data_IF_476027901255
#
_entry.id   IF_476027901255
#
_cell.length_a   1.000
_cell.length_b   1.000
_cell.length_c   1.000
_cell.angle_alpha   90.00
_cell.angle_beta   90.00
_cell.angle_gamma   90.00
#
_symmetry.space_group_name_H-M   'P 1'
#
loop_
_entity.id
_entity.type
_entity.pdbx_description
1 polymer ?
#
# COMPACT_ATOMS: atom_id res chain seq x y z
N UNK A 1 -12.50 -1.70 5.04
CA UNK A 1 -11.84 -1.08 4.78
C UNK A 1 -11.35 -0.64 5.71
N UNK A 2 -9.55 -0.33 6.22
CA UNK A 2 -9.30 -0.93 7.38
C UNK A 2 -8.68 1.04 7.45
N UNK A 3 -8.91 1.37 8.28
CA UNK A 3 -8.72 2.81 9.23
C UNK A 3 -7.08 2.85 9.57
N UNK A 4 -6.20 0.99 9.68
CA UNK A 4 -4.85 1.14 9.86
C UNK A 4 -4.07 1.21 8.89
N UNK A 5 -4.99 0.83 7.80
CA UNK A 5 -4.29 1.58 6.23
C UNK A 5 -4.30 2.74 5.96
N UNK A 6 -5.21 3.20 6.32
CA UNK A 6 -5.61 4.66 5.38
C UNK A 6 -4.45 5.59 6.48
N UNK A 7 -4.77 5.24 7.51
CA UNK A 7 -3.88 6.08 8.98
C UNK A 7 -2.49 6.48 8.51
N UNK A 8 -1.61 5.19 8.48
CA UNK A 8 -0.21 6.36 8.07
C UNK A 8 -0.16 6.46 7.25
N UNK A 9 -0.73 6.02 5.69
CA UNK A 9 -0.35 6.63 4.50
C UNK A 9 -1.16 8.34 4.35
N UNK A 10 -2.26 8.84 4.74
CA UNK A 10 -2.78 10.26 4.89
C UNK A 10 -2.03 10.86 5.84
N UNK A 11 -1.35 10.83 6.77
CA UNK A 11 -0.17 11.72 7.52
C UNK A 11 1.10 11.34 7.42
N UNK A 12 1.60 10.56 6.62
CA UNK A 12 2.64 10.69 6.10
C UNK A 12 3.36 12.06 5.28
N UNK A 13 4.57 12.44 5.86
CA UNK A 13 4.69 13.51 5.13
C UNK A 13 4.59 13.53 3.09
N UNK A 14 4.67 14.36 2.81
CA UNK A 14 4.24 13.88 1.23
C UNK A 14 6.04 13.60 0.88
N UNK A 15 6.27 12.60 0.21
CA UNK A 15 7.68 11.24 0.33
C UNK A 15 7.69 11.62 -1.35
N UNK A 16 8.44 11.78 -2.34
CA UNK A 16 8.55 11.65 -3.67
C UNK A 16 8.48 10.20 -3.60
N UNK A 17 8.80 8.93 -3.10
CA UNK A 17 8.46 7.76 -3.46
C UNK A 17 7.81 7.17 -3.20
N UNK A 18 6.76 7.40 -2.35
CA UNK A 18 5.47 6.93 -1.78
C UNK A 18 4.20 7.82 -2.49
N UNK A 19 3.29 7.02 -3.33
CA UNK A 19 2.33 7.55 -4.32
C UNK A 19 1.09 8.00 -2.81
N UNK A 20 0.65 9.47 -3.46
CA UNK A 20 0.06 10.19 -2.29
C UNK A 20 -1.26 9.84 -2.33
N UNK A 21 -1.32 9.61 -0.93
CA UNK A 21 -3.10 9.92 -0.89
C UNK A 21 -3.60 11.10 -1.21
N UNK A 22 -4.70 10.68 -2.10
CA UNK A 22 -5.72 12.21 -2.00
C UNK A 22 -6.92 12.46 -1.47
N UNK A 23 -7.90 11.43 -1.29
CA UNK A 23 -9.27 11.39 -0.48
C UNK A 23 -9.75 10.31 0.41
N UNK A 24 -10.36 10.65 1.50
CA UNK A 24 -11.54 9.53 1.76
C UNK A 24 -12.87 10.00 0.85
N UNK A 25 -13.52 8.80 0.93
CA UNK A 25 -14.71 8.49 0.00
C UNK A 25 -15.98 8.69 1.13
N UNK A 26 -16.56 8.60 0.94
CA UNK A 26 -17.88 8.81 2.25
C UNK A 26 -18.80 8.44 1.39
N UNK A 27 -20.20 7.73 1.93
CA UNK A 27 -21.21 7.43 1.42
C UNK A 27 -22.22 8.67 2.17
N UNK A 28 -23.33 9.03 1.12
CA UNK A 28 -24.22 9.98 1.30
C UNK A 28 -25.17 9.52 2.04
N UNK A 29 -25.31 8.26 2.52
CA UNK A 29 -26.43 7.51 2.77
C UNK A 29 -26.40 7.67 4.02
N UNK A 30 -25.28 7.39 4.94
CA UNK A 30 -24.78 7.83 6.30
C UNK A 30 -23.84 8.22 6.82
N UNK A 31 -23.11 8.60 5.44
CA UNK A 31 -22.23 9.73 6.10
C UNK A 31 -20.87 8.71 6.43
N UNK A 32 -20.46 7.48 6.24
CA UNK A 32 -19.32 6.37 6.37
C UNK A 32 -18.74 6.32 5.42
N UNK A 33 -17.25 6.03 6.04
CA UNK A 33 -16.04 6.13 4.95
C UNK A 33 -16.50 4.65 4.40
N UNK A 34 -16.35 4.98 3.14
CA UNK A 34 -16.34 3.34 2.10
C UNK A 34 -15.33 3.36 1.42
N UNK A 35 -14.13 4.42 1.16
CA UNK A 35 -13.37 4.54 0.13
C UNK A 35 -12.03 5.09 0.46
N UNK A 36 -11.05 5.00 -0.24
CA UNK A 36 -9.81 6.20 -0.10
C UNK A 36 -9.64 6.63 -1.49
N UNK A 37 -9.08 7.41 -2.38
CA UNK A 37 -8.22 8.00 -3.25
C UNK A 37 -6.77 7.71 -2.94
N UNK A 38 -5.91 7.26 -4.31
CA UNK A 38 -4.76 7.63 -4.02
C UNK A 38 -4.44 8.35 -5.68
N UNK A 39 -3.11 8.79 -5.62
CA UNK A 39 -3.10 9.45 -6.99
C UNK A 39 -2.65 8.07 -8.46
N UNK A 40 -3.24 8.08 -9.80
CA UNK A 40 -3.22 7.28 -10.42
C UNK A 40 -1.37 7.72 -10.82
N UNK A 41 -0.51 6.60 -10.77
CA UNK A 41 1.01 6.11 -11.42
C UNK A 41 0.97 5.12 -12.92
N UNK A 42 0.44 5.71 -13.92
CA UNK A 42 0.09 4.85 -15.34
C UNK A 42 1.19 3.89 -15.57
N UNK A 43 1.01 2.63 -16.02
CA UNK A 43 1.81 1.41 -16.80
C UNK A 43 2.19 0.19 -15.75
N UNK A 44 1.42 -0.05 -14.77
CA UNK A 44 1.21 -0.92 -13.72
C UNK A 44 2.54 -1.01 -12.74
N UNK A 45 2.47 -1.98 -11.50
CA UNK A 45 3.77 -1.91 -10.99
C UNK A 45 4.78 -3.30 -11.60
N UNK A 46 5.69 -3.58 -10.75
CA UNK A 46 6.59 -3.95 -11.51
C UNK A 46 6.37 -5.53 -11.48
N UNK A 47 5.86 -6.34 -10.60
CA UNK A 47 5.22 -7.29 -11.17
C UNK A 47 4.45 -7.52 -12.61
N UNK A 48 3.64 -7.11 -12.62
CA UNK A 48 2.93 -6.65 -14.29
C UNK A 48 3.59 -6.01 -15.03
N UNK A 49 3.90 -5.43 -15.00
CA UNK A 49 5.15 -4.92 -16.11
C UNK A 49 6.71 -5.14 -16.11
N UNK A 50 6.78 -6.48 -16.43
CA UNK A 50 8.30 -6.88 -16.78
C UNK A 50 9.20 -6.57 -17.71
N UNK A 51 8.69 -5.80 -18.51
CA UNK A 51 9.01 -5.80 -19.79
C UNK A 51 10.11 -4.04 -19.36
N UNK A 52 9.74 -3.65 -18.33
CA UNK A 52 10.96 -2.60 -18.21
C UNK A 52 12.49 -3.18 -17.29
N UNK A 53 13.07 -2.13 -17.99
CA UNK A 53 14.48 -2.25 -17.34
C UNK A 53 14.61 -1.33 -15.42
N UNK A 54 14.89 -2.72 -14.33
CA UNK A 54 14.88 -2.29 -13.37
C UNK A 54 16.19 -1.64 -13.05
N UNK A 55 16.54 -0.87 -12.10
CA UNK A 55 17.31 0.09 -12.29
C UNK A 55 18.29 0.19 -11.03
N UNK A 56 19.57 -0.01 -11.10
CA UNK A 56 20.17 0.20 -9.21
C UNK A 56 19.47 1.85 -9.23
N UNK A 57 19.27 2.55 -9.73
CA UNK A 57 18.51 4.26 -8.95
C UNK A 57 17.39 3.66 -8.25
N UNK A 58 16.49 2.91 -8.90
CA UNK A 58 15.09 2.03 -8.21
C UNK A 58 15.35 1.82 -6.85
N UNK A 59 16.23 0.75 -6.79
CA UNK A 59 16.77 0.35 -5.74
C UNK A 59 17.07 1.18 -4.58
N UNK A 60 18.48 2.21 -4.67
CA UNK A 60 18.79 2.98 -3.70
C UNK A 60 17.28 4.05 -3.57
N UNK A 61 16.80 4.40 -4.10
CA UNK A 61 15.05 4.71 -3.81
C UNK A 61 14.61 4.16 -3.04
N UNK A 62 14.64 2.70 -3.01
CA UNK A 62 13.67 2.01 -2.40
C UNK A 62 14.37 1.50 -0.91
N UNK A 63 15.17 1.38 -1.05
CA UNK A 63 16.65 1.51 0.06
C UNK A 63 16.44 2.64 1.01
N UNK A 64 16.01 4.18 0.33
CA UNK A 64 16.05 5.15 1.01
C UNK A 64 14.60 5.58 1.68
N UNK A 65 13.50 5.18 1.12
CA UNK A 65 12.13 5.46 1.46
C UNK A 65 11.92 4.25 2.48
N UNK A 66 12.58 3.16 2.93
CA UNK A 66 12.50 2.09 3.56
C UNK A 66 13.45 2.33 4.83
N UNK A 67 14.07 3.12 4.93
CA UNK A 67 15.32 3.83 5.55
C UNK A 67 14.60 4.99 6.22
N UNK A 68 13.61 5.78 5.71
CA UNK A 68 13.04 6.94 6.62
C UNK A 68 11.80 6.36 6.95
N UNK A 69 10.97 5.79 6.47
CA UNK A 69 9.88 4.79 7.22
C UNK A 69 10.57 4.32 8.49
N UNK A 70 11.47 3.17 8.80
CA UNK A 70 11.82 2.56 9.47
C UNK A 70 12.69 3.29 10.21
N UNK A 71 13.41 4.41 10.54
CA UNK A 71 14.50 5.30 11.07
C UNK A 71 14.12 6.73 11.28
N UNK A 72 12.97 7.43 10.42
CA UNK A 72 12.88 8.80 10.80
C UNK A 72 11.40 8.82 11.68
N UNK A 73 10.66 7.82 10.59
CA UNK A 73 9.31 7.73 11.06
C UNK A 73 8.43 6.91 11.86
N UNK A 74 9.37 5.46 12.00
CA UNK A 74 9.25 4.29 13.15
C UNK A 74 7.97 3.89 12.87
N UNK A 75 7.60 3.43 11.33
CA UNK A 75 6.34 2.62 10.66
C UNK A 75 7.68 1.78 9.86
N UNK A 76 7.26 0.11 10.01
CA UNK A 76 7.68 -0.78 9.16
C UNK A 76 6.45 -1.11 8.17
N UNK A 77 6.72 -1.08 6.92
CA UNK A 77 5.53 -1.67 5.83
C UNK A 77 4.88 -2.72 5.91
N UNK A 78 5.72 -3.98 6.07
CA UNK A 78 5.70 -5.08 6.57
C UNK A 78 5.46 -5.95 5.01
N UNK A 79 5.00 -5.16 3.86
CA UNK A 79 4.66 -6.15 2.52
C UNK A 79 5.66 -5.33 1.89
N UNK A 80 6.91 -5.35 1.82
CA UNK A 80 7.39 -5.01 0.39
C UNK A 80 7.64 -6.05 -0.62
N UNK A 81 7.42 -5.70 -1.80
CA UNK A 81 7.22 -6.68 -2.74
C UNK A 81 6.94 -5.43 -4.12
N UNK A 82 7.24 -6.91 -5.29
CA UNK A 82 6.88 -6.39 -6.59
C UNK A 82 5.84 -5.75 -6.72
N UNK A 83 4.53 -6.72 -6.41
CA UNK A 83 3.47 -5.75 -6.57
C UNK A 83 2.93 -4.43 -6.01
N UNK A 84 3.38 -3.99 -5.12
CA UNK A 84 3.46 -2.58 -4.02
C UNK A 84 4.75 -1.38 -4.33
N UNK A 85 4.96 -1.65 -5.29
CA UNK A 85 5.68 -0.50 -6.10
C UNK A 85 5.51 -0.11 -7.63
N UNK A 86 5.27 1.59 -8.11
CA UNK A 86 4.82 1.33 -9.52
C UNK A 86 5.88 2.80 -10.07
N UNK A 87 6.06 2.68 -11.16
CA UNK A 87 7.02 3.78 -11.43
C UNK A 87 6.62 4.94 -12.04
N UNK A 88 7.02 6.14 -11.93
CA UNK A 88 6.65 7.37 -12.09
C UNK A 88 7.78 7.59 -13.53
N UNK A 89 7.52 7.35 -14.58
CA UNK A 89 7.78 7.10 -15.90
C UNK A 89 8.40 8.73 -16.07
N UNK A 90 7.41 10.06 -16.19
CA UNK A 90 8.47 11.53 -16.39
C UNK A 90 9.53 11.50 -15.35
N UNK A 91 9.33 11.21 -13.28
CA UNK A 91 10.09 11.32 -12.86
C UNK A 91 11.75 10.27 -12.83
N UNK A 92 11.36 9.29 -13.32
CA UNK A 92 12.11 8.13 -13.30
C UNK A 92 12.35 7.40 -12.15
N UNK A 93 11.46 7.12 -11.39
CA UNK A 93 11.25 7.07 -10.12
C UNK A 93 10.07 6.10 -9.41
N UNK A 94 10.50 4.95 -8.55
CA UNK A 94 10.06 4.22 -8.04
C UNK A 94 8.87 5.04 -6.64
N UNK A 95 7.43 4.27 -6.71
CA UNK A 95 6.44 4.91 -5.89
C UNK A 95 6.04 4.01 -4.83
N UNK A 96 6.49 3.36 -3.66
CA UNK A 96 5.78 2.91 -2.90
C UNK A 96 4.35 2.80 -2.62
N UNK A 97 3.51 2.03 -2.73
CA UNK A 97 1.94 2.24 -1.85
C UNK A 97 1.46 0.97 -1.34
N UNK A 98 0.07 0.47 -0.75
CA UNK A 98 -0.23 -0.70 -0.09
C UNK A 98 0.51 -0.88 1.29
N UNK A 99 -0.14 -0.04 2.33
CA UNK A 99 0.00 0.09 3.68
C UNK A 99 -0.62 -0.59 4.23
N UNK A 100 -1.16 -1.50 4.02
CA UNK A 100 -1.59 -2.74 4.78
C UNK A 100 -1.31 -3.40 5.83
N UNK A 101 -0.47 -3.39 5.40
CA UNK A 101 0.11 -4.21 6.37
C UNK A 101 1.11 -3.69 7.41
N UNK A 102 1.51 -2.01 7.50
CA UNK A 102 2.12 -1.24 7.82
C UNK A 102 1.63 -1.44 9.23
N UNK A 103 2.71 -1.32 10.45
CA UNK A 103 2.91 -1.22 11.80
C UNK A 103 4.11 0.04 12.46
N UNK A 104 3.59 0.18 13.46
CA UNK A 104 4.53 1.22 14.37
C UNK A 104 5.77 0.01 15.11
N UNK A 105 7.26 0.77 14.98
CA UNK A 105 7.82 -0.80 15.46
C UNK A 105 8.21 -0.52 16.66
N UNK A 106 7.92 0.79 17.53
CA UNK A 106 8.19 0.84 18.96
C UNK A 106 6.99 0.82 20.04
N UNK A 107 6.00 1.11 19.33
CA UNK A 107 4.80 1.08 19.99
C UNK A 107 3.63 -0.13 20.02
N UNK A 108 3.44 -0.80 20.73
CA UNK A 108 1.93 -1.75 20.16
C UNK A 108 0.92 -1.24 20.64
N UNK A 109 0.18 -0.57 19.55
CA UNK A 109 -1.38 -0.09 19.75
C UNK A 109 -1.89 -0.57 21.02
N UNK A 110 -2.31 -0.03 22.02
CA UNK A 110 -3.69 -0.76 22.74
C UNK A 110 -4.99 -0.44 22.30
N UNK A 111 -5.02 -1.76 20.95
CA UNK A 111 -6.52 -1.71 20.71
C UNK A 111 -6.36 -1.25 19.65
N UNK A 112 -6.09 -2.45 18.44
CA UNK A 112 -6.30 -2.21 16.82
C UNK A 112 -5.00 -1.49 16.34
N UNK A 113 -4.28 -2.23 15.14
CA UNK A 113 -3.60 -2.34 14.48
C UNK A 113 -2.73 -3.41 13.60
N UNK A 114 -2.39 -3.60 13.14
CA UNK A 114 -1.06 -5.12 12.81
C UNK A 114 -0.22 -4.77 14.28
N UNK A 115 0.14 -5.95 14.57
CA UNK A 115 1.43 -6.04 15.61
C UNK A 115 2.40 -5.31 14.90
N UNK A 116 3.54 -5.10 14.98
CA UNK A 116 5.17 -5.30 14.98
C UNK A 116 5.01 -6.64 14.76
N UNK A 117 5.04 -7.34 13.50
CA UNK A 117 5.75 -8.92 13.27
C UNK A 117 7.21 -8.29 13.53
N UNK A 118 8.22 -8.59 14.09
CA UNK A 118 9.78 -8.58 13.76
C UNK A 118 10.14 -9.54 12.79
N UNK A 119 9.22 -10.72 12.17
CA UNK A 119 9.82 -11.22 11.25
C UNK A 119 9.45 -10.63 9.76
N UNK A 120 8.66 -9.98 9.91
CA UNK A 120 8.35 -9.09 8.68
C UNK A 120 8.75 -8.03 8.22
N UNK A 121 10.27 -7.95 8.64
CA UNK A 121 11.00 -7.09 8.36
C UNK A 121 11.39 -6.62 7.02
N UNK A 122 11.45 -5.16 6.86
CA UNK A 122 11.83 -4.72 5.94
C UNK A 122 13.13 -4.30 5.18
N UNK A 123 13.71 -4.61 5.75
CA UNK A 123 15.08 -5.14 5.38
C UNK A 123 15.12 -6.24 4.33
N UNK A 124 14.52 -7.33 5.00
CA UNK A 124 14.54 -8.51 4.15
C UNK A 124 13.61 -8.76 3.31
N UNK A 125 12.40 -7.79 3.31
CA UNK A 125 11.30 -7.71 2.46
C UNK A 125 12.46 -6.96 0.84
N UNK A 126 13.01 -5.92 1.30
CA UNK A 126 13.69 -5.34 -0.06
C UNK A 126 14.88 -6.71 -0.85
N UNK A 127 15.47 -7.03 0.27
CA UNK A 127 16.53 -8.02 -0.39
C UNK A 127 15.76 -9.30 -1.32
N UNK A 128 14.37 -9.62 -0.54
CA UNK A 128 13.53 -10.78 -1.23
C UNK A 128 13.09 -10.18 -2.55
N UNK A 129 12.62 -8.68 -2.22
CA UNK A 129 11.79 -8.23 -3.84
C UNK A 129 12.79 -7.89 -4.59
N UNK A 130 14.16 -7.87 -4.45
CA UNK A 130 14.97 -7.76 -5.53
C UNK A 130 15.62 -8.64 -6.04
N UNK A 131 15.81 -10.05 -5.22
CA UNK A 131 16.13 -11.31 -5.90
C UNK A 131 14.87 -11.34 -6.26
N UNK A 132 14.04 -11.40 -6.08
CA UNK A 132 12.49 -12.15 -7.29
C UNK A 132 12.72 -10.84 -8.94
N UNK A 133 13.12 -9.94 -8.28
CA UNK A 133 12.43 -9.04 -9.37
C UNK A 133 13.92 -10.05 -10.63
N UNK A 134 14.94 -10.16 -10.50
CA UNK A 134 16.00 -10.49 -10.89
C UNK A 134 16.01 -12.05 -11.17
N UNK A 135 15.86 -12.79 -10.61
CA UNK A 135 15.67 -14.54 -10.50
C UNK A 135 14.17 -14.73 -11.03
N UNK A 136 13.32 -13.74 -10.55
CA UNK A 136 11.61 -14.71 -11.02
C UNK A 136 11.41 -15.32 -10.55
N UNK A 137 12.09 -15.35 -8.95
CA UNK A 137 11.86 -16.51 -8.23
C UNK A 137 11.06 -16.22 -6.82
N UNK A 138 10.18 -16.38 -6.53
CA UNK A 138 8.84 -16.11 -5.60
C UNK A 138 9.19 -17.16 -4.43
N UNK A 139 9.55 -17.81 -4.21
CA UNK A 139 9.44 -19.21 -3.67
C UNK A 139 9.86 -18.47 -1.88
N UNK A 140 10.50 -17.91 -1.79
CA UNK A 140 10.97 -17.33 -0.56
C UNK A 140 9.22 -16.59 0.17
N UNK A 141 8.38 -16.22 -0.47
CA UNK A 141 7.45 -15.43 0.04
C UNK A 141 6.50 -16.61 0.42
N UNK A 142 6.60 -17.64 -0.12
CA UNK A 142 5.80 -18.85 0.03
C UNK A 142 6.25 -19.74 1.38
N UNK A 143 7.77 -19.06 1.71
CA UNK A 143 7.91 -19.59 3.06
C UNK A 143 7.53 -18.60 4.26
N UNK A 144 7.05 -19.48 5.50
CA UNK A 144 6.85 -18.51 6.34
C UNK A 144 7.90 -17.25 6.71
N UNK A 145 6.95 -16.32 7.28
CA UNK A 145 8.18 -15.30 7.52
C UNK A 145 9.46 -15.68 8.82
N UNK A 146 9.16 -16.43 9.45
CA UNK A 146 9.86 -16.82 10.56
C UNK A 146 10.75 -18.10 9.95
N UNK A 147 10.83 -18.53 9.39
CA UNK A 147 11.56 -19.31 8.65
C UNK A 147 12.57 -18.93 7.44
N UNK A 148 11.74 -17.54 7.04
CA UNK A 148 13.09 -17.08 6.15
C UNK A 148 14.53 -16.26 6.43
N UNK A 149 15.81 -17.36 5.64
CA UNK A 149 16.66 -16.85 6.36
C UNK A 149 17.39 -16.28 4.87
N UNK A 150 18.30 -14.68 5.43
CA UNK A 150 18.91 -13.95 4.80
C UNK A 150 20.38 -14.46 4.31
N UNK A 151 20.51 -15.17 4.69
CA UNK A 151 22.14 -16.34 4.41
C UNK A 151 22.12 -16.06 2.52
N UNK A 152 21.37 -16.51 2.14
CA UNK A 152 21.30 -16.46 0.38
C UNK A 152 21.94 -15.41 -0.30
N UNK A 153 21.86 -14.18 0.13
CA UNK A 153 22.09 -12.80 -0.35
C UNK A 153 23.59 -13.35 -0.77
N UNK A 154 24.84 -14.51 0.13
CA UNK A 154 26.14 -14.95 -1.02
C UNK A 154 25.94 -15.68 -1.87
N UNK A 155 24.71 -16.32 -2.21
CA UNK A 155 24.53 -17.32 -3.47
C UNK A 155 24.33 -16.78 -4.59
N UNK A 156 24.92 -17.17 -5.89
CA UNK A 156 24.89 -16.84 -7.28
C UNK A 156 23.00 -16.44 -7.51
N UNK A 157 23.07 -15.47 -7.44
CA UNK A 157 21.58 -14.56 -8.36
C UNK A 157 21.80 -15.20 -9.52
N UNK A 158 20.65 -16.38 -10.27
CA UNK A 158 20.87 -16.56 -11.72
C UNK A 158 19.99 -15.24 -12.40
N UNK A 159 20.11 -14.61 -12.89
CA UNK A 159 19.02 -13.76 -13.69
C UNK A 159 18.16 -14.34 -14.59
N UNK A 160 17.33 -13.88 -15.08
CA UNK A 160 15.84 -14.29 -15.69
C UNK A 160 16.05 -13.62 -17.15
N UNK A 161 15.95 -14.54 -18.02
CA UNK A 161 16.59 -14.27 -19.26
C UNK A 161 15.47 -12.98 -19.55
N UNK A 162 14.34 -12.48 -19.58
CA UNK A 162 13.58 -11.98 -19.76
C UNK A 162 13.53 -10.60 -19.18
N UNK A 163 14.22 -10.72 -18.00
CA UNK A 163 14.71 -9.42 -17.03
C UNK A 163 15.75 -8.20 -17.57
N UNK A 164 15.30 -6.91 -17.61
CA UNK A 164 15.95 -6.11 -18.08
C UNK A 164 17.05 -5.13 -16.94
N UNK A 165 18.33 -5.39 -16.74
CA UNK A 165 18.94 -4.69 -15.89
C UNK A 165 19.72 -3.57 -16.25
N UNK A 166 19.67 -2.69 -15.30
CA UNK A 166 20.64 -1.32 -16.13
C UNK A 166 22.45 -1.65 -15.51
N UNK A 167 22.75 -2.30 -14.97
CA UNK A 167 23.90 -2.72 -14.36
C UNK A 167 24.32 -4.11 -14.63
N UNK A 168 24.75 -4.97 -13.85
CA UNK A 168 25.04 -6.35 -13.38
C UNK A 168 24.37 -6.90 -12.38
N UNK A 169 24.12 -8.09 -11.84
CA UNK A 169 23.74 -8.55 -10.54
C UNK A 169 24.34 -7.81 -9.50
N UNK A 170 25.82 -7.89 -9.63
CA UNK A 170 26.79 -8.17 -8.64
C UNK A 170 26.78 -6.59 -8.36
N UNK A 171 25.94 -5.49 -8.92
CA UNK A 171 26.08 -4.12 -8.53
C UNK A 171 24.60 -4.49 -7.57
N UNK A 172 23.83 -5.12 -7.74
CA UNK A 172 22.54 -4.67 -6.89
C UNK A 172 22.62 -5.92 -5.25
N UNK A 173 23.22 -6.73 -5.78
CA UNK A 173 23.81 -7.32 -4.32
C UNK A 173 24.74 -6.53 -3.54
N UNK A 174 26.21 -6.20 -4.52
CA UNK A 174 26.54 -5.21 -3.37
C UNK A 174 26.30 -3.96 -2.76
N UNK A 175 25.28 -3.43 -3.48
CA UNK A 175 24.39 -2.73 -2.57
C UNK A 175 23.14 -2.91 -1.96
N UNK A 176 23.38 -3.39 -1.59
CA UNK A 176 21.94 -4.37 -0.58
C UNK A 176 22.82 -4.75 0.62
N UNK A 177 23.88 -5.71 0.29
CA UNK A 177 25.01 -5.95 1.01
C UNK A 177 25.68 -4.82 1.93
N UNK A 178 25.89 -3.55 1.33
CA UNK A 178 26.37 -2.35 2.06
C UNK A 178 25.33 -1.94 2.99
N UNK A 179 24.30 -1.73 2.57
CA UNK A 179 22.99 -1.41 3.28
C UNK A 179 22.60 -2.62 4.34
N UNK A 180 22.87 -3.68 4.18
CA UNK A 180 22.61 -4.94 5.66
C UNK A 180 23.35 -4.36 6.48
N UNK A 181 24.85 -4.32 5.93
CA UNK A 181 25.45 -4.31 6.94
C UNK A 181 25.85 -2.97 8.13
N UNK A 182 24.95 -1.63 7.31
CA UNK A 182 25.26 -0.56 7.53
C UNK A 182 23.99 -0.59 8.19
N UNK A 183 22.88 -1.10 8.29
CA UNK A 183 21.45 -1.39 9.29
C UNK A 183 21.86 -2.36 10.82
N UNK A 184 23.13 -3.39 10.05
CA UNK A 184 23.75 -4.08 11.53
C UNK A 184 24.12 -3.24 12.79
N UNK A 185 25.52 -2.50 12.09
CA UNK A 185 25.98 -1.50 12.76
C UNK A 185 25.06 -0.27 13.56
N UNK A 186 23.88 0.15 12.86
CA UNK A 186 23.26 1.09 13.53
C UNK A 186 21.97 0.47 14.75
N UNK A 187 22.23 -1.00 14.79
CA UNK A 187 21.56 -1.01 15.51
C UNK A 187 21.32 -0.61 16.98
N UNK A 188 21.99 -0.04 17.03
CA UNK A 188 22.18 0.59 18.73
C UNK A 188 22.08 2.23 19.12
N UNK A 189 21.65 3.13 17.61
CA UNK A 189 21.05 4.05 17.59
C UNK A 189 19.67 4.94 17.65
N UNK A 190 18.53 3.90 17.47
CA UNK A 190 17.46 3.95 17.21
C UNK A 190 16.57 5.04 18.15
N UNK A 191 16.71 5.88 18.30
CA UNK A 191 15.77 7.15 18.29
C UNK A 191 15.07 7.35 17.48
N UNK A 192 13.52 7.04 16.90
CA UNK A 192 12.79 7.73 15.88
C UNK A 192 12.71 9.38 16.34
N UNK A 193 13.47 9.53 14.73
CA UNK A 193 13.47 11.27 14.83
C UNK A 193 12.41 11.93 14.35
N UNK A 194 11.30 11.27 13.83
CA UNK A 194 9.69 12.14 13.58
C UNK A 194 9.00 11.17 13.90
N UNK A 195 8.71 10.74 14.62
CA UNK A 195 7.64 9.45 14.87
C UNK A 195 6.33 10.01 14.17
N UNK A 196 5.39 9.23 12.98
CA UNK A 196 3.83 9.63 13.07
C UNK A 196 3.08 9.80 13.94
N UNK A 197 2.67 10.43 14.33
CA UNK A 197 1.21 10.19 15.25
C UNK A 197 0.51 9.41 14.91
N UNK A 198 -0.29 8.23 14.88
CA UNK A 198 -1.03 7.36 14.47
C UNK A 198 -2.43 7.10 15.65
N UNK A 199 -3.08 8.06 15.92
CA UNK A 199 -3.92 7.51 16.89
C UNK A 199 -5.15 6.34 16.72
N UNK A 200 -5.49 5.51 17.76
CA UNK A 200 -6.01 4.80 17.37
C UNK A 200 -7.57 5.46 16.81
N UNK A 201 -8.70 4.47 16.49
CA UNK A 201 -9.69 4.84 15.81
C UNK A 201 -10.84 4.84 16.43
N UNK A 202 -11.60 5.93 16.56
CA UNK A 202 -12.25 6.32 17.87
C UNK A 202 -13.75 5.38 18.00
N UNK A 203 -14.30 5.18 19.09
CA UNK A 203 -15.34 4.13 19.27
C UNK A 203 -16.50 4.14 17.84
N UNK A 204 -16.95 2.91 18.05
CA UNK A 204 -17.77 3.00 16.36
C UNK A 204 -19.03 3.65 17.27
N UNK A 205 -20.26 4.27 17.02
CA UNK A 205 -21.75 4.15 17.03
C UNK A 205 -22.14 2.63 17.20
N UNK A 206 -22.76 2.39 18.42
CA UNK A 206 -23.16 1.07 18.76
C UNK A 206 -24.28 0.95 18.13
N UNK A 207 -24.77 -0.62 17.63
CA UNK A 207 -25.49 -0.30 16.21
C UNK A 207 -26.14 -1.87 17.37
N UNK A 208 -27.95 -2.04 17.37
CA UNK A 208 -28.48 -3.50 17.90
C UNK A 208 -28.64 -4.25 16.44
N UNK A 209 -27.74 -5.55 16.78
CA UNK A 209 -28.05 -6.22 15.92
C UNK A 209 -29.06 -7.61 16.00
N UNK A 210 -29.71 -7.76 15.40
CA UNK A 210 -30.78 -9.00 15.40
C UNK A 210 -29.64 -10.56 15.00
N UNK A 211 -29.46 -11.51 16.26
CA UNK A 211 -28.69 -12.58 15.43
C UNK A 211 -29.80 -13.67 15.47
N UNK A 212 -29.84 -14.72 14.70
CA UNK A 212 -30.39 -15.78 14.70
C UNK A 212 -29.53 -17.04 15.53
N UNK A 213 -29.99 -17.32 16.81
CA UNK A 213 -29.26 -18.35 17.57
C UNK A 213 -29.69 -19.65 16.71
N UNK A 214 -28.55 -20.42 16.86
CA UNK A 214 -28.78 -21.93 16.62
C UNK A 214 -29.87 -22.60 16.97
N UNK A 215 -30.68 -21.91 18.02
CA UNK A 215 -32.37 -22.72 17.73
C UNK A 215 -33.17 -21.91 17.70
N UNK A 216 -32.84 -20.84 15.91
CA UNK A 216 -33.48 -20.07 15.30
C UNK A 216 -34.59 -19.05 16.40
N UNK A 217 -34.08 -18.78 17.36
CA UNK A 217 -34.59 -17.48 18.13
C UNK A 217 -34.04 -16.56 17.46
N UNK A 218 -34.44 -15.06 17.72
CA UNK A 218 -34.03 -14.10 17.65
C UNK A 218 -33.38 -13.41 18.96
N UNK A 219 -32.23 -12.55 18.85
CA UNK A 219 -31.64 -12.57 20.21
C UNK A 219 -30.92 -10.81 19.65
N UNK A 220 -31.25 -9.84 19.95
CA UNK A 220 -30.56 -8.44 20.22
C UNK A 220 -29.53 -8.21 20.51
N UNK A 221 -28.63 -7.90 19.60
CA UNK A 221 -27.02 -7.49 20.87
C UNK A 221 -26.39 -6.57 20.30
N UNK A 222 -26.27 -5.74 21.28
CA UNK A 222 -25.21 -4.37 21.19
C UNK A 222 -24.20 -4.95 20.90
N UNK A 223 -23.77 -3.72 19.76
CA UNK A 223 -22.08 -4.34 19.11
C UNK A 223 -21.44 -2.87 18.59
N UNK A 224 -20.51 -2.51 19.29
CA UNK A 224 -19.61 -1.65 18.36
C UNK A 224 -19.33 -2.22 16.90
N UNK A 225 -19.70 -1.44 15.99
CA UNK A 225 -19.54 -2.10 14.66
C UNK A 225 -18.61 -1.32 13.67
N UNK A 226 -17.27 -1.71 14.21
CA UNK A 226 -16.04 -1.24 13.35
C UNK A 226 -15.80 -0.91 12.01
N UNK A 227 -16.74 -2.05 11.82
CA UNK A 227 -16.50 -2.06 9.87
C UNK A 227 -17.66 -2.89 9.71
N UNK A 228 -18.46 -2.68 8.46
CA UNK A 228 -19.61 -3.20 7.75
C UNK A 228 -18.84 -4.24 6.66
N UNK A 229 -18.85 -5.22 6.24
CA UNK A 229 -18.56 -5.95 4.88
C UNK A 229 -19.94 -5.24 3.93
N UNK A 230 -19.74 -5.19 2.93
CA UNK A 230 -20.51 -5.18 1.46
C UNK A 230 -21.87 -6.04 2.04
N UNK A 231 -20.94 -7.46 1.51
CA UNK A 231 -21.46 -8.80 1.66
C UNK A 231 -22.85 -8.48 2.99
N UNK A 232 -22.18 -8.15 4.30
CA UNK A 232 -23.16 -8.60 5.33
C UNK A 232 -24.68 -7.42 5.31
N UNK A 233 -24.46 -6.43 4.55
CA UNK A 233 -25.25 -5.38 4.44
C UNK A 233 -26.32 -6.20 3.43
N UNK A 234 -25.84 -6.50 2.39
CA UNK A 234 -26.80 -7.53 1.36
C UNK A 234 -27.47 -8.15 1.74
N UNK A 235 -26.72 -9.26 2.59
CA UNK A 235 -27.12 -10.08 3.42
C UNK A 235 -28.86 -9.90 4.29
N UNK A 236 -28.29 -8.93 4.72
CA UNK A 236 -29.74 -8.32 5.07
C UNK A 236 -30.54 -7.49 4.76
N UNK A 237 -30.23 -6.76 3.63
CA UNK A 237 -31.31 -6.84 2.63
C UNK A 237 -31.41 -4.89 2.40
N UNK A 238 -30.38 -4.33 3.21
CA UNK A 238 -29.48 -3.33 3.22
C UNK A 238 -29.37 -2.85 2.01
N UNK A 239 -29.56 -1.14 1.88
CA UNK A 239 -29.22 -0.38 0.45
C UNK A 239 -27.30 -0.85 0.73
N UNK A 240 -26.42 -0.45 -0.47
CA UNK A 240 -25.32 -0.39 -0.78
C UNK A 240 -25.00 0.70 -1.82
N UNK A 241 -24.18 1.90 -1.27
CA UNK A 241 -23.78 3.09 -2.52
C UNK A 241 -22.39 1.85 -3.40
N UNK A 242 -22.81 1.61 -4.44
CA UNK A 242 -22.02 1.66 -5.75
C UNK A 242 -21.12 2.82 -5.56
N UNK A 243 -19.73 2.37 -4.67
CA UNK A 243 -18.37 3.51 -5.09
C UNK A 243 -17.19 3.24 -6.04
N UNK A 244 -17.33 2.09 -6.50
CA UNK A 244 -16.38 1.56 -6.98
C UNK A 244 -16.08 2.01 -8.83
N UNK A 245 -15.21 2.26 -8.85
CA UNK A 245 -15.09 3.23 -10.59
C UNK A 245 -14.66 1.70 -11.31
N UNK A 246 -14.73 1.92 -12.55
CA UNK A 246 -14.66 0.89 -13.76
C UNK A 246 -12.47 0.57 -13.14
N UNK A 247 -12.26 -0.26 -13.58
CA UNK A 247 -10.69 -0.61 -13.37
C UNK A 247 -10.58 0.19 -15.16
N UNK A 248 -9.48 1.54 -14.53
CA UNK A 248 -9.42 2.31 -15.48
C UNK A 248 -8.37 1.86 -16.52
N UNK A 249 -7.31 0.54 -16.69
CA UNK A 249 -7.48 -0.59 -17.83
C UNK A 249 -8.74 -0.69 -19.10
N UNK A 250 -9.86 -0.46 -18.64
CA UNK A 250 -11.40 -1.05 -19.67
C UNK A 250 -11.70 0.24 -20.07
N UNK A 251 -10.86 2.13 -19.84
CA UNK A 251 -11.40 3.06 -20.07
C UNK A 251 -10.51 3.13 -21.14
N UNK A 252 -11.18 3.24 -22.45
CA UNK A 252 -10.28 3.99 -23.42
C UNK A 252 -9.24 4.90 -23.15
N UNK A 253 -7.85 4.47 -23.92
CA UNK A 253 -6.68 5.27 -23.70
C UNK A 253 -7.19 6.87 -24.03
N UNK A 254 -7.34 7.49 -22.75
CA UNK A 254 -8.23 9.15 -23.59
C UNK A 254 -8.90 9.58 -23.16
N UNK A 255 -10.10 8.74 -22.13
CA UNK A 255 -11.05 8.89 -21.08
C UNK A 255 -10.61 8.88 -19.90
N UNK A 256 -10.62 9.62 -19.12
CA UNK A 256 -10.29 9.78 -17.89
C UNK A 256 -11.36 9.59 -16.35
N UNK A 257 -11.85 9.12 -15.31
CA UNK A 257 -13.05 8.94 -15.12
C UNK A 257 -12.84 9.91 -13.62
N UNK A 258 -12.81 11.42 -13.36
CA UNK A 258 -12.51 12.14 -12.31
C UNK A 258 -13.27 11.80 -11.02
N UNK A 259 -12.44 12.50 -9.86
CA UNK A 259 -12.97 12.38 -8.75
C UNK A 259 -14.48 12.58 -9.11
N UNK A 260 -14.94 13.66 -9.49
CA UNK A 260 -17.03 14.14 -9.85
C UNK A 260 -17.50 13.02 -10.59
N UNK A 261 -16.77 11.73 -10.61
CA UNK A 261 -17.31 10.57 -11.58
C UNK A 261 -17.72 11.68 -13.00
N UNK A 262 -17.05 12.34 -13.62
CA UNK A 262 -16.77 13.11 -14.28
C UNK A 262 -16.10 12.36 -15.28
N UNK A 263 -16.63 12.16 -16.58
CA UNK A 263 -15.22 11.37 -17.93
C UNK A 263 -15.58 12.41 -18.63
N UNK A 264 -14.30 12.15 -18.80
CA UNK A 264 -13.19 13.25 -19.42
C UNK A 264 -12.50 12.99 -21.02
N UNK A 265 -12.55 13.52 -21.75
CA UNK A 265 -12.08 12.97 -23.00
C UNK A 265 -10.45 13.59 -23.46
N UNK A 266 -9.43 13.30 -22.84
CA UNK A 266 -8.75 13.90 -23.31
C UNK A 266 -8.18 14.15 -24.36
N UNK A 267 -8.57 13.77 -25.28
CA UNK A 267 -7.88 14.01 -26.97
C UNK A 267 -8.61 14.78 -27.69
N UNK A 268 -9.94 15.72 -27.36
CA UNK A 268 -10.14 16.92 -27.50
C UNK A 268 -9.49 18.35 -26.95
N UNK A 269 -8.79 18.23 -27.74
CA UNK A 269 -8.31 20.06 -27.07
C UNK A 269 -9.33 21.35 -28.19
N UNK A 270 -10.13 21.80 -27.19
CA UNK A 270 -11.01 22.91 -27.32
C UNK A 270 -12.63 22.44 -26.90
N UNK A 271 -12.96 22.28 -25.51
CA UNK A 271 -14.30 22.86 -25.54
C UNK A 271 -14.63 23.45 -23.96
N UNK A 272 -14.73 24.74 -24.20
CA UNK A 272 -15.22 25.60 -23.45
C UNK A 272 -16.37 25.70 -21.93
N UNK A 273 -15.30 25.25 -21.32
CA UNK A 273 -16.10 25.20 -20.12
C UNK A 273 -17.43 26.54 -19.90
N UNK A 274 -18.64 25.84 -19.80
CA UNK A 274 -19.83 26.96 -19.83
C UNK A 274 -20.50 26.41 -18.20
N UNK A 275 -20.05 27.04 -17.24
CA UNK A 275 -20.53 27.06 -16.03
C UNK A 275 -21.74 27.39 -15.71
N UNK A 276 -22.46 26.13 -15.70
CA UNK A 276 -23.95 26.23 -15.51
C UNK A 276 -23.86 26.61 -14.32
N UNK A 277 -24.09 27.15 -13.68
CA UNK A 277 -24.53 27.69 -12.01
C UNK A 277 -25.93 27.44 -11.83
N UNK A 278 -26.35 26.58 -11.00
CA UNK A 278 -27.90 26.37 -10.48
C UNK A 278 -27.66 26.71 -8.99
N UNK A 279 -28.50 28.29 -9.10
CA UNK A 279 -28.91 28.59 -8.15
C UNK A 279 -30.16 28.28 -7.55
N UNK A 280 -30.59 27.58 -6.37
CA UNK A 280 -31.50 27.65 -5.58
C UNK A 280 -31.27 26.68 -4.23
#
# INVERSE_FOLDING_TARGET
MSWKEMNPWMRHPHHRNIVPFDRVVVDELEGRIVGFTCDYVPGGNIEENRSRVFKTKWLQQLIRVVDDLNLVYGIAHQDIAPRNFLVDAPKDSIMLFDFSFAARIECPSPGEGESYVKDRNDVKGVIFTTQEIITQDDNLRSTPHEDQNLGNLGSKWVKHLEIKLDYPVESYQLMLKEWRERRERDFHSSNVSRPIEWPAMSKPPQKIISLKTVQEEMTSVIVDNWYKRRQDIWDRGDKVLNWERPPQRLIDNGIRVLSSDEIVNCYRKGVVVQEVRKNA
#
